data_IF_733871831143
#
_entry.id   IF_733871831143
#
_cell.length_a   1.000
_cell.length_b   1.000
_cell.length_c   1.000
_cell.angle_alpha   90.00
_cell.angle_beta   90.00
_cell.angle_gamma   90.00
#
_symmetry.space_group_name_H-M   'P 1'
#
loop_
_entity.id
_entity.type
_entity.pdbx_description
1 polymer ?
#
# COMPACT_ATOMS: atom_id res chain seq x y z
N UNK A 1 -19.73 -5.16 38.29
CA UNK A 1 -18.52 -4.65 38.27
C UNK A 1 -18.09 -4.22 36.83
N UNK A 2 -18.67 -2.83 36.66
CA UNK A 2 -18.65 -2.12 35.62
C UNK A 2 -17.08 -1.78 34.60
N UNK A 3 -16.45 -1.86 33.51
CA UNK A 3 -15.35 -1.23 33.15
C UNK A 3 -16.64 -0.17 32.05
N UNK A 4 -17.06 0.00 31.49
CA UNK A 4 -17.45 1.48 31.12
C UNK A 4 -17.64 2.82 30.81
N UNK A 5 -17.06 3.38 32.39
CA UNK A 5 -17.43 4.23 32.37
C UNK A 5 -16.32 5.73 32.33
N UNK A 6 -15.07 4.75 31.67
CA UNK A 6 -13.45 5.39 32.13
C UNK A 6 -13.74 6.07 30.61
N UNK A 7 -14.04 5.12 29.56
CA UNK A 7 -13.49 6.35 28.47
C UNK A 7 -13.79 7.25 27.88
N UNK A 8 -15.13 8.14 28.48
CA UNK A 8 -15.94 9.22 28.25
C UNK A 8 -14.49 10.27 28.65
N UNK A 9 -13.74 10.16 29.83
CA UNK A 9 -13.11 11.20 30.32
C UNK A 9 -11.58 11.63 30.33
N UNK A 10 -10.85 10.49 29.21
CA UNK A 10 -9.94 10.83 28.31
C UNK A 10 -9.55 11.15 27.20
N UNK A 11 -10.91 11.72 26.45
CA UNK A 11 -11.11 12.93 25.20
C UNK A 11 -10.17 13.96 25.81
N UNK A 12 -8.89 14.20 24.93
CA UNK A 12 -8.15 15.78 25.09
C UNK A 12 -8.90 16.64 24.69
N UNK A 13 -9.87 17.55 24.90
CA UNK A 13 -10.44 18.99 24.69
C UNK A 13 -9.31 19.49 23.97
N UNK A 14 -8.95 19.20 22.65
CA UNK A 14 -8.12 19.27 21.58
C UNK A 14 -8.36 20.59 21.54
N UNK A 15 -8.40 22.34 21.95
CA UNK A 15 -8.38 23.62 21.04
C UNK A 15 -7.75 23.47 19.57
N UNK A 16 -8.73 23.02 19.20
CA UNK A 16 -8.63 24.15 17.77
C UNK A 16 -8.65 25.61 17.43
N UNK A 17 -7.46 25.96 17.25
CA UNK A 17 -7.08 27.23 17.44
C UNK A 17 -7.71 27.82 16.21
N UNK A 18 -8.77 28.43 16.92
CA UNK A 18 -9.48 29.28 15.86
C UNK A 18 -9.10 30.37 15.19
N UNK A 19 -9.33 31.03 14.46
CA UNK A 19 -8.37 32.11 13.43
C UNK A 19 -7.26 32.54 12.95
N UNK A 20 -6.82 31.58 12.35
CA UNK A 20 -5.85 31.81 11.24
C UNK A 20 -6.30 31.96 9.56
N UNK A 21 -5.67 33.29 9.53
CA UNK A 21 -6.51 33.78 8.19
C UNK A 21 -6.04 32.36 7.00
N UNK A 22 -6.92 32.11 6.13
CA UNK A 22 -7.14 31.37 5.08
C UNK A 22 -6.22 31.79 4.77
N UNK A 23 -5.25 31.19 3.89
CA UNK A 23 -4.11 31.31 2.86
C UNK A 23 -4.94 30.74 1.58
N UNK A 24 -4.55 31.05 0.15
CA UNK A 24 -5.33 30.21 -0.81
C UNK A 24 -4.80 28.56 -0.85
N UNK A 25 -5.90 27.86 -0.54
CA UNK A 25 -5.54 26.62 -0.60
C UNK A 25 -5.21 25.90 -1.83
N UNK A 26 -4.23 25.47 -1.79
CA UNK A 26 -3.37 24.74 -3.55
C UNK A 26 -4.97 23.80 -4.16
N UNK A 27 -5.34 24.34 -4.94
CA UNK A 27 -6.60 23.68 -6.05
C UNK A 27 -6.29 22.66 -6.58
N UNK A 28 -5.77 21.61 -5.54
CA UNK A 28 -5.67 20.34 -5.96
C UNK A 28 -7.38 19.31 -5.04
N UNK A 29 -8.31 19.84 -5.14
CA UNK A 29 -9.40 19.51 -4.35
C UNK A 29 -9.53 17.62 -5.00
N UNK A 30 -8.97 16.84 -3.79
CA UNK A 30 -9.17 15.68 -3.94
C UNK A 30 -10.39 15.29 -4.26
N UNK A 31 -10.71 14.37 -5.16
CA UNK A 31 -11.92 14.33 -6.04
C UNK A 31 -12.53 13.74 -4.64
N UNK A 32 -14.28 14.27 -4.45
CA UNK A 32 -15.06 14.52 -3.49
C UNK A 32 -14.69 12.87 -3.24
N UNK A 33 -15.24 12.39 -1.88
CA UNK A 33 -14.87 11.22 -1.26
C UNK A 33 -16.62 10.38 -1.47
N UNK A 34 -17.50 11.26 -1.60
CA UNK A 34 -18.49 10.87 -2.15
C UNK A 34 -18.94 10.23 -3.26
N UNK A 35 -17.93 10.25 -4.29
CA UNK A 35 -17.68 9.81 -5.68
C UNK A 35 -16.84 8.45 -5.67
N UNK A 36 -16.04 7.82 -4.36
CA UNK A 36 -15.68 6.98 -3.77
C UNK A 36 -16.41 5.74 -3.09
N UNK A 37 -17.85 6.62 -2.90
CA UNK A 37 -18.20 6.08 -1.71
C UNK A 37 -19.63 5.55 -2.34
N UNK A 38 -19.22 5.41 -4.06
CA UNK A 38 -20.98 5.13 -4.68
C UNK A 38 -21.46 3.82 -3.87
N UNK A 39 -22.26 3.86 -3.34
CA UNK A 39 -23.68 2.97 -2.86
C UNK A 39 -24.47 3.14 -3.90
N UNK A 40 -24.55 1.86 -5.03
CA UNK A 40 -25.41 2.12 -6.10
C UNK A 40 -26.98 1.72 -5.46
N UNK A 41 -27.58 2.67 -5.49
CA UNK A 41 -28.96 2.02 -4.21
C UNK A 41 -29.69 1.26 -5.37
N UNK A 42 -29.91 -0.16 -5.12
CA UNK A 42 -30.32 -1.43 -5.71
C UNK A 42 -29.78 -2.48 -6.79
N UNK A 43 -28.82 -2.46 -6.04
CA UNK A 43 -27.76 -3.26 -6.94
C UNK A 43 -27.74 -4.73 -5.94
N UNK A 44 -28.48 -5.90 -6.93
CA UNK A 44 -28.83 -7.48 -5.96
C UNK A 44 -27.36 -7.81 -5.69
N UNK A 45 -26.20 -7.53 -6.10
CA UNK A 45 -24.14 -7.83 -5.04
C UNK A 45 -24.27 -7.78 -3.79
N UNK A 46 -25.09 -6.87 -3.06
CA UNK A 46 -24.97 -6.54 -1.45
C UNK A 46 -23.50 -6.27 -1.38
N UNK A 47 -23.03 -5.50 -2.30
CA UNK A 47 -21.96 -4.57 -1.99
C UNK A 47 -22.01 -2.98 -1.02
N UNK A 48 -21.79 -3.21 -0.15
CA UNK A 48 -21.78 -2.08 0.98
C UNK A 48 -21.05 -0.78 0.49
N UNK A 49 -19.89 -1.25 -0.04
CA UNK A 49 -18.54 -0.11 -0.28
C UNK A 49 -17.49 -0.59 -1.00
N UNK A 50 -17.43 -0.31 -2.21
CA UNK A 50 -16.02 -0.60 -2.95
C UNK A 50 -15.25 0.49 -3.02
N UNK A 51 -13.98 0.08 -2.06
CA UNK A 51 -12.15 0.91 -2.63
C UNK A 51 -11.66 0.72 -3.74
N UNK A 52 -11.60 2.07 -4.11
CA UNK A 52 -10.46 2.09 -5.61
C UNK A 52 -9.05 2.34 -4.95
N UNK A 53 -8.65 2.12 -5.42
CA UNK A 53 -7.37 3.08 -5.24
C UNK A 53 -7.29 4.15 -6.07
N UNK A 54 -6.14 5.13 -5.33
CA UNK A 54 -6.40 6.53 -5.97
C UNK A 54 -5.42 6.70 -6.45
N UNK A 55 -4.77 6.86 -8.14
CA UNK A 55 -3.69 6.97 -9.29
C UNK A 55 -2.85 8.25 -7.98
N UNK A 56 -3.13 9.64 -7.44
CA UNK A 56 -2.75 10.78 -6.79
C UNK A 56 -1.78 9.96 -5.74
N UNK A 57 -2.63 9.27 -4.89
CA UNK A 57 -2.05 8.69 -3.94
C UNK A 57 -0.93 7.98 -3.93
N UNK A 58 -1.49 6.82 -5.20
CA UNK A 58 -0.29 5.99 -5.55
C UNK A 58 1.21 6.69 -6.30
N UNK A 59 0.97 7.82 -6.67
CA UNK A 59 1.96 7.44 -7.80
C UNK A 59 3.20 8.97 -6.64
N UNK A 60 2.43 9.60 -5.46
CA UNK A 60 2.91 9.85 -4.13
C UNK A 60 3.56 8.72 -3.55
N UNK A 61 3.15 7.94 -3.44
CA UNK A 61 3.88 6.49 -2.63
C UNK A 61 4.90 5.93 -2.96
N UNK A 62 4.45 5.66 -4.75
CA UNK A 62 5.16 4.57 -5.72
C UNK A 62 6.66 5.43 -6.65
N UNK A 63 6.31 6.49 -7.25
CA UNK A 63 6.53 7.01 -7.91
C UNK A 63 7.97 7.76 -7.19
N UNK A 64 7.61 8.11 -5.97
CA UNK A 64 9.54 8.24 -5.18
C UNK A 64 10.24 7.01 -4.89
N UNK A 65 9.50 5.47 -5.18
CA UNK A 65 10.43 4.90 -5.21
C UNK A 65 11.04 3.93 -6.68
N UNK A 66 10.57 4.66 -7.41
CA UNK A 66 10.76 4.40 -8.65
C UNK A 66 12.00 5.34 -8.89
N UNK A 67 12.56 6.75 -8.30
CA UNK A 67 13.80 7.48 -8.20
C UNK A 67 14.61 6.52 -7.80
N UNK A 68 14.44 5.36 -6.83
CA UNK A 68 15.49 4.51 -6.21
C UNK A 68 16.32 3.39 -7.95
N UNK A 69 15.27 3.18 -8.92
CA UNK A 69 15.71 2.62 -10.16
C UNK A 69 16.21 3.76 -10.84
N UNK A 70 16.56 4.95 -10.75
CA UNK A 70 17.39 5.74 -11.72
C UNK A 70 18.77 5.70 -12.10
N UNK A 71 19.36 5.46 -10.97
CA UNK A 71 20.96 4.91 -11.46
C UNK A 71 20.99 3.49 -12.13
N UNK A 72 20.42 2.66 -12.24
CA UNK A 72 20.63 1.02 -12.21
C UNK A 72 19.67 1.36 -13.91
N UNK A 73 18.92 1.91 -14.20
CA UNK A 73 18.38 2.47 -15.55
C UNK A 73 19.50 3.67 -16.21
N UNK A 74 19.85 4.35 -15.72
CA UNK A 74 21.02 5.21 -16.17
C UNK A 74 22.43 4.39 -16.66
N UNK A 75 22.68 3.42 -15.66
CA UNK A 75 23.68 2.32 -16.10
C UNK A 75 23.44 1.64 -17.45
N UNK A 76 22.20 0.87 -17.60
CA UNK A 76 21.46 0.12 -18.26
C UNK A 76 21.43 0.65 -19.69
N UNK A 77 20.97 1.99 -19.72
CA UNK A 77 21.45 3.18 -20.96
C UNK A 77 22.71 3.26 -20.96
N UNK A 78 23.73 4.31 -20.56
CA UNK A 78 25.15 4.08 -20.80
C UNK A 78 25.50 2.76 -21.38
N UNK A 79 25.38 1.91 -20.97
CA UNK A 79 25.70 0.40 -21.18
C UNK A 79 25.44 -0.18 -23.13
N UNK A 80 23.67 0.30 -23.05
CA UNK A 80 22.97 0.20 -24.35
C UNK A 80 23.52 1.09 -25.35
N UNK A 81 24.32 2.26 -25.06
CA UNK A 81 24.77 3.09 -26.08
C UNK A 81 26.13 3.15 -26.32
N UNK A 82 27.06 2.61 -25.07
CA UNK A 82 27.90 1.76 -25.27
C UNK A 82 28.06 0.77 -26.16
N UNK A 83 27.50 0.00 -26.39
CA UNK A 83 27.78 -1.50 -26.87
C UNK A 83 26.53 -1.33 -28.28
N UNK A 84 25.63 -1.00 -28.52
CA UNK A 84 24.53 -0.65 -29.78
C UNK A 84 24.48 0.71 -29.88
N UNK A 85 24.97 1.20 -29.56
CA UNK A 85 24.63 2.69 -30.40
C UNK A 85 23.41 3.15 -29.87
N UNK A 86 22.54 4.47 -30.21
CA UNK A 86 21.61 5.03 -29.66
C UNK A 86 20.24 3.99 -30.00
N UNK A 87 20.65 3.35 -30.97
CA UNK A 87 19.31 2.11 -31.24
C UNK A 87 19.18 1.23 -30.09
N UNK A 88 20.02 0.82 -29.70
CA UNK A 88 19.57 -0.34 -28.72
C UNK A 88 19.15 0.72 -27.48
N UNK A 89 19.98 1.84 -27.16
CA UNK A 89 19.54 2.23 -25.86
C UNK A 89 17.97 2.87 -25.95
N UNK A 90 17.47 3.05 -26.83
CA UNK A 90 15.77 3.68 -27.51
C UNK A 90 14.84 2.33 -27.61
N UNK A 91 15.31 1.01 -27.70
CA UNK A 91 14.71 -0.03 -27.26
C UNK A 91 14.76 -0.67 -26.13
N UNK A 92 16.05 -0.56 -25.34
CA UNK A 92 15.99 -0.83 -23.50
C UNK A 92 15.16 0.51 -23.24
N UNK A 93 14.73 1.61 -23.40
CA UNK A 93 13.89 2.78 -22.81
C UNK A 93 12.29 2.49 -23.10
N UNK A 94 12.31 2.04 -24.37
CA UNK A 94 11.03 1.85 -24.76
C UNK A 94 10.15 0.59 -23.54
N UNK A 95 11.01 -0.38 -23.16
CA UNK A 95 10.94 -1.48 -22.40
C UNK A 95 10.78 -1.62 -21.94
N UNK A 96 11.54 -0.90 -20.78
CA UNK A 96 11.53 -0.31 -19.38
C UNK A 96 9.99 0.46 -19.33
N UNK A 97 9.84 1.40 -20.07
CA UNK A 97 8.71 2.49 -19.98
C UNK A 97 7.45 1.25 -19.86
N UNK A 98 7.32 0.23 -21.16
CA UNK A 98 6.29 -0.43 -21.35
C UNK A 98 6.09 -1.33 -20.26
N UNK A 99 7.49 -2.27 -19.58
CA UNK A 99 7.07 -3.04 -18.35
C UNK A 99 6.70 -2.15 -17.41
N UNK A 100 6.63 -0.92 -17.07
CA UNK A 100 6.41 0.20 -15.85
C UNK A 100 4.85 0.55 -15.91
N UNK A 101 4.37 0.73 -17.09
CA UNK A 101 3.19 0.92 -17.92
C UNK A 101 2.12 -0.35 -17.12
N UNK A 102 2.80 -1.33 -17.63
CA UNK A 102 2.14 -2.82 -17.99
C UNK A 102 1.80 -2.89 -15.97
N UNK A 103 3.15 -2.62 -15.53
CA UNK A 103 3.26 -3.39 -13.32
C UNK A 103 2.52 -2.06 -13.01
N UNK A 104 2.26 -0.65 -13.76
CA UNK A 104 1.12 0.04 -12.99
C UNK A 104 -0.26 -0.19 -12.87
N UNK A 105 -0.74 -0.83 -14.47
CA UNK A 105 -1.90 -0.60 -14.89
C UNK A 105 -2.53 -1.93 -14.05
N UNK A 106 -1.48 -2.97 -14.27
CA UNK A 106 -2.01 -4.41 -13.04
C UNK A 106 -2.32 -3.55 -11.84
N UNK A 107 -1.17 -2.90 -11.40
CA UNK A 107 -1.34 -2.81 -9.98
C UNK A 107 -2.74 -2.19 -9.38
N UNK A 108 -3.04 -1.09 -10.36
CA UNK A 108 -4.53 -0.49 -10.01
C UNK A 108 -5.81 -1.10 -10.34
N UNK A 109 -5.58 -1.82 -11.31
CA UNK A 109 -6.56 -3.06 -11.47
C UNK A 109 -6.78 -3.95 -10.20
N UNK A 110 -5.37 -4.19 -9.83
CA UNK A 110 -5.28 -5.52 -8.60
C UNK A 110 -5.66 -4.86 -7.25
N UNK A 111 -6.07 -3.68 -7.12
CA UNK A 111 -5.84 -2.98 -5.71
C UNK A 111 -7.30 -2.37 -5.48
N UNK A 112 -8.43 -3.28 -6.09
CA UNK A 112 -9.72 -2.83 -5.58
C UNK A 112 -10.11 -4.23 -4.67
N UNK A 113 -10.67 -3.27 -3.69
CA UNK A 113 -11.20 -3.85 -2.48
C UNK A 113 -12.98 -3.52 -2.55
N UNK A 114 -13.68 -5.02 -2.11
CA UNK A 114 -15.19 -4.83 -1.91
C UNK A 114 -15.22 -5.15 -0.72
N UNK A 115 -16.31 -4.65 0.07
CA UNK A 115 -16.73 -5.05 0.88
C UNK A 115 -18.14 -5.23 0.76
N UNK A 116 -19.02 -6.31 1.41
CA UNK A 116 -20.57 -6.97 1.00
C UNK A 116 -20.58 -7.43 2.14
N UNK A 117 -22.12 -7.58 2.48
CA UNK A 117 -22.86 -7.65 3.93
C UNK A 117 -22.14 -9.28 4.85
N UNK A 118 -21.30 -10.24 3.58
CA UNK A 118 -20.32 -11.40 4.52
C UNK A 118 -19.08 -11.14 4.31
N UNK A 119 -18.98 -10.74 3.29
CA UNK A 119 -17.35 -10.97 3.22
C UNK A 119 -15.70 -9.46 2.77
N UNK A 120 -15.08 -9.40 2.54
CA UNK A 120 -14.34 -8.27 2.41
C UNK A 120 -13.44 -9.13 1.49
N UNK A 121 -13.51 -8.75 0.17
CA UNK A 121 -12.90 -9.01 -1.14
C UNK A 121 -11.74 -8.06 -1.50
N UNK A 122 -10.31 -8.44 -1.83
CA UNK A 122 -9.32 -8.23 -2.34
C UNK A 122 -9.24 -8.91 -3.80
N UNK A 123 -9.56 -7.95 -4.93
CA UNK A 123 -9.47 -9.04 -6.16
C UNK A 123 -8.05 -8.97 -6.42
N UNK A 124 -7.29 -9.45 -7.03
CA UNK A 124 -5.98 -10.11 -7.56
C UNK A 124 -6.11 -10.42 -8.85
N UNK A 125 -5.54 -9.77 -10.33
CA UNK A 125 -5.28 -10.23 -11.69
C UNK A 125 -5.49 -11.48 -11.99
N UNK A 126 -4.61 -12.26 -11.26
CA UNK A 126 -3.28 -13.35 -11.56
C UNK A 126 -3.31 -14.87 -10.45
N UNK A 127 -4.13 -14.19 -9.59
CA UNK A 127 -4.38 -15.08 -8.98
C UNK A 127 -6.05 -15.25 -8.15
N UNK A 128 -5.91 -16.22 -7.56
CA UNK A 128 -8.29 -16.35 -6.72
C UNK A 128 -8.05 -15.25 -5.53
N UNK A 129 -9.07 -14.23 -6.24
CA UNK A 129 -9.35 -12.86 -5.20
C UNK A 129 -9.32 -13.38 -3.48
N UNK A 130 -8.33 -12.95 -2.30
CA UNK A 130 -8.19 -13.21 -1.56
C UNK A 130 -9.68 -12.61 -0.83
N UNK A 131 -10.79 -13.63 -0.49
CA UNK A 131 -11.75 -13.42 0.26
C UNK A 131 -11.66 -13.82 1.65
N UNK A 132 -12.31 -12.54 2.51
CA UNK A 132 -12.75 -12.46 3.79
C UNK A 132 -13.35 -12.63 4.23
N UNK A 133 -14.33 -13.36 5.47
CA UNK A 133 -15.39 -13.73 5.69
C UNK A 133 -15.24 -12.64 6.57
N UNK A 134 -16.43 -11.88 7.03
CA UNK A 134 -16.46 -10.70 8.29
C UNK A 134 -16.57 -11.50 9.51
N UNK A 135 -17.34 -12.84 9.62
CA UNK A 135 -16.99 -13.51 10.72
C UNK A 135 -16.02 -13.86 11.31
N UNK A 136 -14.71 -13.91 10.65
CA UNK A 136 -13.20 -14.51 10.91
C UNK A 136 -12.87 -13.74 11.12
N UNK A 137 -12.57 -12.03 10.80
CA UNK A 137 -12.56 -11.32 11.46
C UNK A 137 -12.84 -10.97 12.51
N UNK A 138 -11.60 -11.06 13.98
CA UNK A 138 -11.97 -11.04 15.43
C UNK A 138 -11.83 -9.43 15.81
N UNK A 139 -10.62 -8.36 15.15
CA UNK A 139 -10.00 -6.91 15.33
C UNK A 139 -9.92 -6.91 13.96
N UNK A 140 -10.37 -4.97 13.98
CA UNK A 140 -9.76 -4.15 12.97
C UNK A 140 -8.47 -3.09 13.85
N UNK A 141 -7.33 -3.46 13.15
CA UNK A 141 -6.58 -2.56 13.29
C UNK A 141 -6.35 -1.14 12.46
N UNK A 142 -6.64 -0.09 12.81
CA UNK A 142 -6.50 1.05 12.51
C UNK A 142 -5.40 2.13 13.08
N UNK A 143 -3.88 2.19 12.16
CA UNK A 143 -3.07 3.11 12.47
C UNK A 143 -2.73 4.38 11.52
N UNK A 144 -3.49 5.38 11.80
CA UNK A 144 -3.49 6.91 10.80
C UNK A 144 -2.15 7.44 10.29
N UNK A 145 -0.80 7.24 11.56
CA UNK A 145 0.35 7.38 10.99
C UNK A 145 1.15 6.24 11.42
N UNK A 146 1.22 5.42 9.97
CA UNK A 146 2.00 4.23 9.93
C UNK A 146 3.59 4.58 9.34
N UNK A 147 4.64 4.38 10.13
CA UNK A 147 5.70 4.59 9.13
C UNK A 147 6.52 2.98 9.19
N UNK A 148 6.94 2.99 7.75
CA UNK A 148 7.60 1.49 7.77
C UNK A 148 9.01 2.05 6.77
N UNK A 149 10.07 0.85 7.21
CA UNK A 149 11.27 1.30 6.86
C UNK A 149 11.58 1.61 5.23
N UNK A 150 10.53 1.54 4.16
CA UNK A 150 10.88 1.73 3.36
C UNK A 150 9.73 2.79 2.56
N UNK A 151 9.13 3.56 3.48
CA UNK A 151 7.73 3.95 3.31
C UNK A 151 7.54 5.31 4.16
N UNK A 152 7.05 6.28 3.03
CA UNK A 152 6.47 7.36 4.28
C UNK A 152 5.07 7.03 5.07
N UNK A 153 5.49 8.00 5.92
CA UNK A 153 4.17 8.10 6.74
C UNK A 153 3.04 8.06 6.14
N UNK A 154 1.82 7.20 6.67
CA UNK A 154 0.89 6.42 5.64
C UNK A 154 -0.32 5.87 6.31
N UNK A 155 -1.51 6.35 6.34
CA UNK A 155 -2.22 5.46 7.52
C UNK A 155 -2.21 3.57 7.08
N UNK A 156 -2.94 2.94 7.98
CA UNK A 156 -2.76 1.18 7.24
C UNK A 156 -3.86 0.57 8.55
N UNK A 157 -4.45 0.02 7.37
CA UNK A 157 -5.60 -0.84 8.40
C UNK A 157 -4.84 -2.41 7.99
N UNK A 158 -5.58 -3.08 9.00
CA UNK A 158 -5.44 -4.17 9.32
C UNK A 158 -6.32 -5.22 9.72
N UNK A 159 -6.99 -5.73 9.11
CA UNK A 159 -7.94 -6.76 9.23
C UNK A 159 -7.21 -8.17 9.73
N UNK A 160 -7.88 -8.49 11.30
CA UNK A 160 -6.88 -9.38 12.27
C UNK A 160 -8.39 -10.58 12.78
N UNK A 161 -7.83 -11.76 12.35
CA UNK A 161 -8.38 -12.83 12.46
C UNK A 161 -8.34 -13.37 13.80
N UNK A 162 -9.22 -14.64 14.95
CA UNK A 162 -9.52 -15.01 15.57
C UNK A 162 -8.23 -15.70 15.97
N UNK A 163 -7.07 -15.71 15.42
CA UNK A 163 -5.22 -16.18 15.60
C UNK A 163 -4.52 -14.81 15.70
N UNK A 164 -5.27 -13.65 15.97
CA UNK A 164 -3.86 -13.14 15.33
C UNK A 164 -3.17 -13.13 14.37
N UNK A 165 -3.77 -13.50 13.50
CA UNK A 165 -3.18 -13.21 11.80
C UNK A 165 -3.76 -12.31 11.27
N UNK A 166 -2.86 -11.01 10.49
CA UNK A 166 -3.40 -10.20 9.45
C UNK A 166 -3.96 -11.18 8.41
N UNK A 167 -5.49 -11.19 7.97
CA UNK A 167 -6.46 -11.43 7.29
C UNK A 167 -6.57 -10.85 5.95
N UNK A 168 -6.55 -9.69 6.24
CA UNK A 168 -6.15 -8.23 4.95
C UNK A 168 -5.28 -7.51 5.29
N UNK A 169 -4.70 -6.49 4.52
CA UNK A 169 -4.02 -5.31 4.86
C UNK A 169 -3.90 -4.42 3.79
N UNK A 170 -4.54 -3.10 3.85
CA UNK A 170 -4.65 -2.42 3.15
C UNK A 170 -3.62 -0.70 3.31
N UNK A 171 -2.87 -0.44 2.72
CA UNK A 171 -2.11 1.05 3.09
C UNK A 171 -2.78 2.01 2.23
N UNK A 172 -2.49 3.32 3.09
CA UNK A 172 -2.42 4.40 2.72
C UNK A 172 -1.52 5.20 1.53
N UNK A 173 -0.48 3.99 0.75
CA UNK A 173 0.38 4.24 -0.31
C UNK A 173 -0.33 4.08 -1.72
N UNK A 174 -1.81 3.70 -1.49
CA UNK A 174 -2.75 2.69 -2.28
C UNK A 174 -4.31 2.94 -2.27
N UNK A 175 -4.75 3.42 -0.96
CA UNK A 175 -5.80 3.94 -0.42
C UNK A 175 -5.67 4.76 0.09
N UNK A 176 -6.74 6.17 -0.14
CA UNK A 176 -6.98 7.09 0.64
C UNK A 176 -7.50 7.07 2.15
N UNK A 177 -6.80 7.81 3.20
CA UNK A 177 -6.94 7.68 4.58
C UNK A 177 -8.64 7.46 4.91
N UNK A 178 -9.42 8.03 4.19
CA UNK A 178 -10.61 8.81 4.36
C UNK A 178 -11.51 6.86 4.13
N UNK A 179 -10.99 6.67 2.89
CA UNK A 179 -11.74 5.55 2.74
C UNK A 179 -11.50 4.22 3.59
N UNK A 180 -10.11 4.05 4.02
CA UNK A 180 -9.40 3.55 5.29
C UNK A 180 -10.46 3.22 6.54
N UNK A 181 -10.77 4.38 6.64
CA UNK A 181 -11.41 5.06 8.08
C UNK A 181 -12.76 4.72 7.76
N UNK A 182 -13.33 5.00 6.81
CA UNK A 182 -14.73 4.77 6.28
C UNK A 182 -15.36 2.99 5.61
N UNK A 183 -14.43 2.09 5.40
CA UNK A 183 -14.29 1.09 5.84
C UNK A 183 -13.96 0.22 7.18
N UNK A 184 -13.29 0.80 7.88
CA UNK A 184 -12.98 0.41 9.30
C UNK A 184 -14.16 0.65 9.98
N UNK A 185 -15.20 1.59 10.14
CA UNK A 185 -16.38 1.94 10.77
C UNK A 185 -17.61 1.17 10.06
N UNK A 186 -17.65 1.28 8.29
CA UNK A 186 -18.58 0.52 8.05
C UNK A 186 -18.50 -1.31 8.49
N UNK A 187 -17.13 -2.07 8.57
CA UNK A 187 -16.90 -3.00 9.11
C UNK A 187 -17.84 -3.21 10.33
N UNK A 188 -18.51 -2.58 11.25
CA UNK A 188 -19.27 -2.41 12.37
C UNK A 188 -18.47 -3.38 13.35
N UNK A 189 -17.29 -3.63 13.24
CA UNK A 189 -16.98 -4.63 14.60
C UNK A 189 -16.62 -3.98 15.60
N UNK A 190 -17.03 -4.33 16.80
CA UNK A 190 -16.76 -3.68 18.04
C UNK A 190 -15.77 -4.09 18.77
N UNK A 191 -14.87 -4.66 18.59
CA UNK A 191 -13.35 -4.88 18.06
C UNK A 191 -12.25 -3.99 17.23
N UNK A 192 -12.60 -2.45 17.34
CA UNK A 192 -11.86 -1.70 16.51
C UNK A 192 -10.92 -1.17 17.26
N UNK A 193 -9.52 -0.96 17.09
CA UNK A 193 -8.49 -0.85 17.94
C UNK A 193 -7.60 0.32 16.93
N UNK A 194 -7.44 1.51 17.43
CA UNK A 194 -7.25 2.92 16.85
C UNK A 194 -5.68 3.34 17.68
N UNK A 195 -4.62 2.61 17.22
CA UNK A 195 -2.99 2.99 17.40
C UNK A 195 -3.01 4.55 16.96
N UNK A 196 -3.28 5.64 17.89
CA UNK A 196 -2.56 6.69 17.90
C UNK A 196 -1.28 7.59 17.73
N UNK A 197 -1.08 8.37 17.18
CA UNK A 197 0.61 8.78 17.04
C UNK A 197 1.53 8.09 15.80
N UNK A 198 2.45 8.53 16.03
CA UNK A 198 3.26 7.94 14.48
C UNK A 198 3.81 6.92 15.18
N UNK A 199 3.49 5.62 14.53
CA UNK A 199 3.89 4.61 14.71
C UNK A 199 4.35 3.72 13.54
N UNK A 200 5.84 3.07 14.07
CA UNK A 200 6.54 2.20 13.65
C UNK A 200 6.31 0.56 13.69
N UNK A 201 7.04 -0.23 13.28
CA UNK A 201 6.87 -1.78 12.67
C UNK A 201 6.57 -2.07 14.42
N UNK A 202 8.14 -2.12 14.82
CA UNK A 202 8.17 -2.13 16.31
C UNK A 202 7.13 -2.02 17.36
N UNK A 203 6.43 -0.80 17.23
CA UNK A 203 5.55 -0.81 18.11
C UNK A 203 4.52 -1.87 18.23
N UNK A 204 3.46 -1.74 16.57
CA UNK A 204 2.52 -2.67 15.78
C UNK A 204 3.30 -4.26 16.66
N UNK A 205 4.71 -4.64 16.33
CA UNK A 205 4.77 -5.89 16.64
C UNK A 205 4.28 -6.12 18.25
N UNK A 206 4.57 -5.54 18.84
CA UNK A 206 4.72 -5.46 20.30
C UNK A 206 3.25 -6.03 21.02
N UNK A 207 2.15 -4.63 20.24
CA UNK A 207 1.04 -5.31 20.46
C UNK A 207 -0.16 -6.10 19.81
N UNK A 208 0.86 -6.67 17.95
CA UNK A 208 -0.07 -7.56 17.72
C UNK A 208 1.32 -7.86 16.83
N UNK A 209 2.08 -9.58 17.47
CA UNK A 209 3.28 -9.93 17.08
C UNK A 209 2.87 -10.47 15.66
N UNK A 210 1.95 -11.07 15.28
CA UNK A 210 1.47 -11.49 13.64
C UNK A 210 1.21 -10.62 12.72
N UNK A 211 0.71 -9.72 12.68
CA UNK A 211 0.42 -8.63 11.92
C UNK A 211 1.70 -7.80 10.83
N UNK A 212 2.58 -7.97 11.10
CA UNK A 212 3.55 -7.69 10.41
C UNK A 212 4.17 -8.41 9.54
N UNK A 213 4.33 -7.72 8.23
CA UNK A 213 4.70 -9.19 6.90
C UNK A 213 6.69 -9.39 7.18
N UNK A 214 7.45 -9.85 5.96
CA UNK A 214 8.44 -10.85 6.19
C UNK A 214 9.03 -9.30 6.10
N UNK A 215 8.92 -8.36 5.06
CA UNK A 215 10.00 -6.86 5.20
C UNK A 215 9.38 -6.00 6.02
N UNK A 216 8.71 -5.88 7.19
CA UNK A 216 8.39 -5.08 7.99
C UNK A 216 9.32 -5.89 9.53
N UNK A 217 9.77 -7.22 9.38
CA UNK A 217 9.94 -8.04 10.65
C UNK A 217 11.49 -7.95 10.29
N UNK A 218 11.95 -8.08 9.28
CA UNK A 218 12.85 -8.43 8.57
C UNK A 218 13.72 -7.66 7.41
N UNK A 219 13.74 -6.29 7.97
CA UNK A 219 14.05 -5.53 6.73
C UNK A 219 15.35 -5.89 6.19
N UNK A 220 16.67 -5.81 6.73
CA UNK A 220 17.78 -6.27 6.83
C UNK A 220 17.70 -7.31 5.27
N UNK A 221 17.12 -8.33 6.35
CA UNK A 221 17.19 -9.86 5.85
C UNK A 221 16.64 -9.69 4.35
N UNK A 222 15.62 -9.15 4.02
CA UNK A 222 14.70 -8.37 2.44
C UNK A 222 16.03 -7.95 1.69
N UNK A 223 16.28 -6.59 2.00
CA UNK A 223 17.68 -6.54 1.53
C UNK A 223 18.95 -7.17 1.10
N UNK A 224 19.15 -7.84 2.05
CA UNK A 224 20.56 -8.51 1.71
C UNK A 224 20.18 -9.66 0.89
N UNK A 225 18.40 -10.23 0.86
CA UNK A 225 18.22 -11.25 -0.01
C UNK A 225 18.08 -10.95 -1.27
N UNK A 226 17.33 -9.60 -1.76
CA UNK A 226 17.35 -8.72 -2.69
C UNK A 226 18.90 -8.54 -3.47
N UNK A 227 19.46 -7.91 -2.74
CA UNK A 227 21.15 -7.12 -3.16
C UNK A 227 21.86 -8.87 -3.29
N UNK A 228 21.68 -9.71 -3.25
CA UNK A 228 21.90 -11.27 -3.47
C UNK A 228 21.27 -11.66 -5.19
N UNK A 229 19.84 -11.26 -5.13
CA UNK A 229 19.33 -11.80 -6.37
C UNK A 229 19.59 -10.61 -7.13
N UNK A 230 19.76 -9.69 -6.91
CA UNK A 230 20.09 -8.67 -8.25
C UNK A 230 21.86 -8.75 -8.58
N UNK A 231 22.52 -9.29 -7.87
CA UNK A 231 23.77 -9.67 -8.19
C UNK A 231 23.74 -10.79 -9.19
N UNK A 232 23.10 -12.07 -8.58
CA UNK A 232 22.90 -13.28 -9.79
C UNK A 232 22.40 -12.66 -11.14
N UNK A 233 21.42 -12.09 -10.98
CA UNK A 233 20.99 -11.63 -12.73
C UNK A 233 21.75 -10.83 -13.03
N UNK A 234 22.74 -9.98 -12.45
CA UNK A 234 23.69 -9.09 -13.12
C UNK A 234 24.63 -9.75 -13.51
N UNK A 235 25.14 -11.30 -12.28
CA UNK A 235 26.49 -12.24 -12.80
C UNK A 235 25.60 -12.70 -14.56
N UNK A 236 24.36 -13.30 -14.10
CA UNK A 236 24.03 -14.46 -15.33
C UNK A 236 23.66 -13.12 -16.45
N UNK A 237 23.55 -12.22 -16.76
CA UNK A 237 23.33 -11.07 -17.93
C UNK A 237 24.40 -10.82 -18.39
N UNK A 238 25.76 -10.92 -17.34
CA UNK A 238 26.84 -10.49 -18.19
C UNK A 238 27.41 -11.40 -18.70
N UNK A 239 27.58 -12.99 -17.94
CA UNK A 239 27.84 -13.70 -19.10
C UNK A 239 27.00 -14.21 -20.13
N UNK A 240 25.73 -14.15 -20.45
CA UNK A 240 24.99 -14.36 -21.65
C UNK A 240 25.50 -13.31 -22.86
N UNK A 241 25.69 -11.83 -22.09
CA UNK A 241 26.07 -10.56 -23.11
C UNK A 241 27.60 -11.15 -23.83
N UNK A 242 28.48 -11.70 -22.87
CA UNK A 242 30.16 -11.62 -22.90
C UNK A 242 30.33 -12.39 -23.98
N UNK A 243 30.46 -11.81 -25.29
CA UNK A 243 31.12 -12.66 -26.64
C UNK A 243 31.91 -13.10 -26.80
N UNK A 244 32.47 -13.25 -25.53
CA UNK A 244 34.02 -13.79 -25.50
C UNK A 244 34.25 -15.10 -25.20
N UNK A 245 32.92 -15.88 -24.68
CA UNK A 245 32.34 -17.52 -24.55
C UNK A 245 31.90 -17.74 -25.45
N UNK A 246 31.33 -17.19 -26.73
CA UNK A 246 30.72 -17.85 -27.53
C UNK A 246 31.64 -17.48 -29.12
N UNK A 247 32.87 -17.72 -28.85
CA UNK A 247 33.82 -17.55 -30.51
C UNK A 247 34.47 -19.16 -29.74
#
# INVERSE_FOLDING_TARGET
MQPHEQWQKNSPAGRYPADGPLGPAPATSPAPLDQQLRSTPGDPSGVLLELRPDSATFWRGVGFRALILLPIIALGIYNAVRDNGIGGAAVLYVTIAAVMLIGVTIMLQTSRVVLTVATVEKHRLLLHPKVVQRRDIALSVLVPQYTSAFNRTAPLLVLVGGKGRALLRLTGQVFEAGALFALAERMGLGNFDVISGLVGPKVVARQHKRILTLPERRPLLVVLVGTVVLLVLLVVAINIFDPVTNR
#
